data_IF_979351010614
#
_entry.id   IF_979351010614
#
_cell.length_a   1.000
_cell.length_b   1.000
_cell.length_c   1.000
_cell.angle_alpha   90.00
_cell.angle_beta   90.00
_cell.angle_gamma   90.00
#
_symmetry.space_group_name_H-M   'P 1'
#
loop_
_entity.id
_entity.type
_entity.pdbx_description
1 polymer ?
#
# COMPACT_ATOMS: atom_id res chain seq x y z
N UNK A 1 -5.93 -42.37 -4.64
CA UNK A 1 -5.87 -41.76 -2.89
C UNK A 1 -4.79 -42.61 -2.21
N UNK A 2 -4.66 -43.65 -2.48
CA UNK A 2 -2.70 -44.44 -1.75
C UNK A 2 -1.93 -43.94 -2.05
N UNK A 3 -1.51 -43.34 -3.45
CA UNK A 3 -0.33 -42.80 -4.23
C UNK A 3 -0.27 -41.56 -3.20
N UNK A 4 -1.18 -40.39 -2.82
CA UNK A 4 -1.27 -39.15 -2.98
C UNK A 4 -0.79 -39.23 -0.98
N UNK A 5 -1.31 -40.05 -0.13
CA UNK A 5 -1.24 -40.39 1.05
C UNK A 5 0.41 -40.51 1.29
N UNK A 6 0.46 -41.76 0.36
CA UNK A 6 1.70 -42.32 0.32
C UNK A 6 3.41 -41.41 0.02
N UNK A 7 2.97 -40.01 -0.91
CA UNK A 7 3.46 -39.36 -1.40
C UNK A 7 3.80 -37.97 -0.01
N UNK A 8 2.59 -37.46 0.66
CA UNK A 8 2.25 -36.82 2.13
C UNK A 8 3.13 -37.78 3.01
N UNK A 9 3.41 -38.84 3.52
CA UNK A 9 3.89 -39.63 4.58
C UNK A 9 5.29 -39.67 4.17
N UNK A 10 5.67 -40.20 2.82
CA UNK A 10 7.27 -39.56 2.43
C UNK A 10 7.90 -38.87 2.58
N UNK A 11 7.59 -37.74 1.86
CA UNK A 11 7.74 -36.36 1.61
C UNK A 11 7.95 -35.45 3.57
N UNK A 12 6.67 -35.60 4.16
CA UNK A 12 7.06 -35.92 5.38
C UNK A 12 8.34 -36.38 6.30
N UNK A 13 8.75 -37.48 6.02
CA UNK A 13 9.42 -38.09 6.34
C UNK A 13 11.34 -37.72 5.83
N UNK A 14 10.70 -37.66 4.35
CA UNK A 14 12.19 -37.24 3.98
C UNK A 14 12.42 -35.72 4.62
N UNK A 15 11.65 -34.77 4.88
CA UNK A 15 12.08 -33.39 5.92
C UNK A 15 12.37 -33.69 6.88
N UNK A 16 11.55 -34.57 7.72
CA UNK A 16 12.18 -34.38 8.99
C UNK A 16 13.87 -35.41 8.94
N UNK A 17 14.00 -36.24 7.92
CA UNK A 17 15.32 -36.49 8.00
C UNK A 17 16.20 -35.28 7.79
N UNK A 18 15.66 -34.57 6.40
CA UNK A 18 16.69 -33.75 5.89
C UNK A 18 16.66 -31.99 6.66
N UNK A 19 16.09 -32.19 7.96
CA UNK A 19 15.48 -31.03 8.09
C UNK A 19 16.59 -29.81 8.23
N UNK A 20 17.48 -30.04 8.04
CA UNK A 20 18.82 -28.59 7.98
C UNK A 20 18.30 -27.85 6.68
N UNK A 21 18.39 -28.84 5.63
CA UNK A 21 18.20 -28.36 4.04
C UNK A 21 16.97 -27.53 4.19
N UNK A 22 16.14 -28.98 4.64
CA UNK A 22 14.19 -28.23 4.62
C UNK A 22 13.96 -27.02 5.62
N UNK A 23 14.81 -26.42 6.15
CA UNK A 23 14.59 -25.47 7.52
C UNK A 23 15.16 -24.39 6.31
N UNK A 24 16.39 -24.48 5.49
CA UNK A 24 17.07 -23.48 4.77
C UNK A 24 15.97 -22.95 3.45
N UNK A 25 15.85 -24.08 3.09
CA UNK A 25 14.63 -23.86 1.72
C UNK A 25 13.60 -23.30 2.17
N UNK A 26 13.25 -23.57 3.47
CA UNK A 26 11.53 -22.97 3.67
C UNK A 26 11.88 -21.55 4.34
N UNK A 27 12.96 -21.62 4.78
CA UNK A 27 13.08 -20.14 5.34
C UNK A 27 13.23 -19.24 4.19
N UNK A 28 14.23 -19.43 3.13
CA UNK A 28 14.56 -18.67 1.87
C UNK A 28 13.07 -18.35 0.97
N UNK A 29 12.40 -19.08 0.79
CA UNK A 29 11.30 -19.27 0.68
C UNK A 29 10.30 -17.77 0.98
N UNK A 30 9.94 -18.43 2.81
CA UNK A 30 9.31 -17.50 3.43
C UNK A 30 9.94 -15.80 3.23
N UNK A 31 11.35 -15.90 3.61
CA UNK A 31 11.88 -14.36 3.17
C UNK A 31 12.01 -13.79 1.88
N UNK A 32 11.66 -14.50 0.23
CA UNK A 32 11.55 -14.35 -0.96
C UNK A 32 9.61 -13.77 -0.48
N UNK A 33 8.80 -14.42 0.20
CA UNK A 33 7.11 -14.07 -0.09
C UNK A 33 7.38 -12.60 1.07
N UNK A 34 7.64 -12.71 2.14
CA UNK A 34 7.83 -11.36 3.02
C UNK A 34 8.14 -10.38 2.29
N UNK A 35 9.24 -10.03 2.11
CA UNK A 35 9.88 -9.21 1.33
C UNK A 35 8.65 -8.59 0.28
N UNK A 36 8.46 -9.24 -0.98
CA UNK A 36 7.09 -9.44 -1.94
C UNK A 36 5.99 -8.80 -1.27
N UNK A 37 5.50 -9.62 -0.45
CA UNK A 37 4.31 -9.11 0.23
C UNK A 37 4.76 -7.72 0.98
N UNK A 38 5.20 -7.87 1.41
CA UNK A 38 5.72 -6.18 2.78
C UNK A 38 5.52 -4.91 1.72
N UNK A 39 6.44 -5.16 0.43
CA UNK A 39 6.78 -4.35 -0.73
C UNK A 39 5.31 -4.29 -1.21
N UNK A 40 4.36 -5.45 -1.58
CA UNK A 40 2.98 -5.10 -1.92
C UNK A 40 2.25 -4.36 -1.31
N UNK A 41 2.05 -4.65 0.04
CA UNK A 41 1.44 -3.78 0.98
C UNK A 41 1.31 -2.49 1.22
N UNK A 42 2.84 -1.95 1.54
CA UNK A 42 3.45 -0.80 1.81
C UNK A 42 2.89 0.14 0.13
N UNK A 43 3.27 -0.57 -1.03
CA UNK A 43 2.97 0.70 -2.21
C UNK A 43 1.31 0.66 -2.23
N UNK A 44 0.50 -0.25 -2.12
CA UNK A 44 -0.85 -0.52 -2.23
C UNK A 44 -1.46 0.83 -1.11
N UNK A 45 -0.75 0.48 0.25
CA UNK A 45 -1.06 1.54 0.96
C UNK A 45 -0.76 2.92 0.84
N UNK A 46 0.20 3.38 0.48
CA UNK A 46 0.70 4.60 0.29
C UNK A 46 0.03 5.15 -1.66
N UNK A 47 -0.39 4.23 -2.53
CA UNK A 47 -1.08 4.39 -3.36
C UNK A 47 -2.34 5.01 -2.78
N UNK A 48 -2.97 4.53 -1.79
CA UNK A 48 -4.30 4.84 -1.48
C UNK A 48 -4.23 6.10 -0.82
N UNK A 49 -3.45 6.35 0.19
CA UNK A 49 -3.26 7.35 0.87
C UNK A 49 -2.60 8.64 0.05
N UNK A 50 -2.04 8.55 -1.04
CA UNK A 50 -2.05 9.47 -2.63
C UNK A 50 -3.52 9.50 -3.11
N UNK A 51 -4.30 8.66 -3.37
CA UNK A 51 -5.25 8.81 -3.42
C UNK A 51 -6.16 9.86 -2.84
N UNK A 52 -6.75 9.18 -1.85
CA UNK A 52 -7.36 10.12 -0.54
C UNK A 52 -6.51 11.77 -0.66
N UNK A 53 -5.26 11.55 -0.76
CA UNK A 53 -4.54 13.04 -0.61
C UNK A 53 -5.41 13.82 -1.76
N UNK A 54 -5.33 13.07 -3.35
CA UNK A 54 -5.21 13.60 -4.49
C UNK A 54 -6.98 13.89 -4.30
N UNK A 55 -7.46 13.49 -3.67
CA UNK A 55 -9.72 13.67 -3.62
C UNK A 55 -9.58 14.54 -2.50
N UNK A 56 -8.89 14.95 -1.78
CA UNK A 56 -8.79 15.80 -0.91
C UNK A 56 -8.13 16.97 -1.10
N UNK A 57 -7.28 17.03 -2.49
CA UNK A 57 -6.64 18.06 -3.30
C UNK A 57 -7.09 19.19 -3.80
N UNK A 58 -7.89 20.45 -2.87
CA UNK A 58 -8.52 21.63 -3.60
C UNK A 58 -8.06 22.74 -4.41
N UNK A 59 -8.27 23.00 -5.29
CA UNK A 59 -8.04 24.14 -5.91
C UNK A 59 -8.38 25.07 -5.39
N UNK A 60 -7.23 26.10 -4.91
CA UNK A 60 -7.10 27.35 -4.98
C UNK A 60 -7.30 28.17 -5.86
N UNK A 61 -8.06 29.14 -5.79
CA UNK A 61 -8.06 30.36 -7.17
C UNK A 61 -7.77 31.71 -6.06
N UNK A 62 -6.66 31.66 -5.97
CA UNK A 62 -6.42 33.45 -5.48
C UNK A 62 -7.01 34.58 -6.45
N UNK A 63 -7.52 35.28 -5.44
CA UNK A 63 -8.30 36.74 -6.49
C UNK A 63 -7.25 37.64 -6.17
N UNK A 64 -7.19 38.87 -7.01
CA UNK A 64 -6.46 39.89 -7.18
C UNK A 64 -7.22 40.81 -5.55
N UNK A 65 -6.01 41.38 -5.06
CA UNK A 65 -6.33 42.63 -3.95
C UNK A 65 -7.80 43.62 -4.54
N UNK A 66 -7.56 44.35 -5.81
CA UNK A 66 -8.89 45.04 -5.77
C UNK A 66 -9.76 44.07 -6.46
N UNK A 67 -9.79 43.14 -6.59
CA UNK A 67 -11.08 42.05 -7.50
C UNK A 67 -12.71 43.30 -7.02
N UNK A 68 -13.15 43.14 -7.92
CA UNK A 68 -14.46 43.77 -8.25
C UNK A 68 -15.37 42.35 -7.48
N UNK A 69 -16.75 43.22 -7.22
CA UNK A 69 -17.69 42.10 -6.78
C UNK A 69 -18.51 41.16 -7.94
N UNK A 70 -18.03 41.89 -9.24
CA UNK A 70 -18.80 41.46 -10.38
C UNK A 70 -17.46 40.51 -11.25
N UNK A 71 -16.42 41.04 -10.93
CA UNK A 71 -15.24 39.75 -11.86
C UNK A 71 -15.66 38.77 -10.14
N UNK A 72 -15.35 38.68 -9.12
CA UNK A 72 -15.73 37.81 -8.10
C UNK A 72 -16.69 36.36 -8.51
N UNK A 73 -18.29 37.83 -8.76
CA UNK A 73 -18.94 36.67 -9.07
C UNK A 73 -19.31 35.96 -10.46
N UNK A 74 -18.25 36.21 -11.02
CA UNK A 74 -17.80 35.39 -12.46
C UNK A 74 -16.77 33.94 -12.67
N UNK A 75 -16.02 34.62 -11.06
CA UNK A 75 -14.88 33.42 -10.89
C UNK A 75 -16.21 32.69 -10.09
N UNK A 76 -16.93 32.28 -9.17
CA UNK A 76 -17.56 31.57 -8.82
C UNK A 76 -18.65 31.03 -9.73
N UNK A 77 -19.07 31.85 -10.59
CA UNK A 77 -19.76 31.36 -11.47
C UNK A 77 -18.90 30.35 -12.42
N UNK A 78 -17.99 30.38 -12.95
CA UNK A 78 -17.13 29.44 -13.90
C UNK A 78 -16.80 27.81 -12.48
N UNK A 79 -17.28 28.57 -11.53
CA UNK A 79 -16.85 27.31 -10.49
C UNK A 79 -17.87 26.72 -9.90
N UNK A 80 -18.93 26.89 -10.82
CA UNK A 80 -20.32 25.85 -10.21
C UNK A 80 -20.10 24.63 -10.11
N UNK A 81 -21.11 23.99 -9.45
CA UNK A 81 -20.95 22.08 -9.11
C UNK A 81 -21.42 21.31 -10.24
N UNK A 82 -20.53 20.71 -10.95
CA UNK A 82 -20.84 20.17 -12.32
C UNK A 82 -19.92 18.85 -11.87
N UNK A 83 -19.55 18.38 -13.04
CA UNK A 83 -19.19 17.48 -13.51
C UNK A 83 -17.56 16.95 -12.99
N UNK A 84 -16.97 17.91 -12.46
CA UNK A 84 -15.49 18.50 -11.98
C UNK A 84 -15.33 18.83 -11.20
N UNK A 85 -15.93 19.54 -10.34
CA UNK A 85 -16.41 20.96 -9.26
C UNK A 85 -17.27 20.05 -8.15
N UNK A 86 -17.01 19.75 -7.23
CA UNK A 86 -18.28 19.33 -6.01
C UNK A 86 -18.54 20.27 -5.51
N UNK A 87 -18.06 21.02 -4.98
CA UNK A 87 -17.76 23.00 -4.47
C UNK A 87 -17.03 23.90 -4.42
N UNK A 88 -17.77 24.57 -3.68
CA UNK A 88 -16.47 25.89 -3.83
C UNK A 88 -16.93 27.08 -2.79
N UNK A 89 -15.77 27.17 -2.16
CA UNK A 89 -16.17 28.25 -0.73
C UNK A 89 -15.35 29.48 -0.64
N UNK A 90 -15.68 30.47 -0.78
CA UNK A 90 -15.14 32.06 -0.90
C UNK A 90 -14.42 32.02 1.03
N UNK A 91 -12.90 32.48 0.57
CA UNK A 91 -12.27 32.60 2.01
C UNK A 91 -11.89 33.81 1.70
N UNK A 92 -12.19 35.14 2.45
CA UNK A 92 -11.76 36.09 2.58
C UNK A 92 -10.52 36.26 3.30
N UNK A 93 -9.73 37.39 2.88
CA UNK A 93 -8.31 37.61 3.69
C UNK A 93 -8.61 37.53 5.03
N UNK A 94 -9.30 38.28 5.25
CA UNK A 94 -9.46 37.82 7.39
C UNK A 94 -9.53 36.33 7.58
N UNK A 95 -10.64 35.84 6.77
CA UNK A 95 -10.67 34.46 7.27
C UNK A 95 -9.02 33.47 6.81
N UNK A 96 -8.73 33.59 5.77
CA UNK A 96 -7.42 33.33 5.42
C UNK A 96 -6.16 33.79 6.58
N UNK A 97 -6.22 34.65 7.06
CA UNK A 97 -5.31 34.71 8.33
C UNK A 97 -5.44 34.05 9.54
N UNK A 98 -7.02 34.06 9.98
CA UNK A 98 -7.72 33.19 11.08
C UNK A 98 -7.20 31.50 10.84
N UNK A 99 -7.41 31.02 9.61
CA UNK A 99 -7.37 30.17 9.37
C UNK A 99 -5.74 29.61 9.48
N UNK A 100 -4.64 30.36 8.94
CA UNK A 100 -2.95 29.96 9.00
C UNK A 100 -2.71 30.71 10.17
N UNK A 101 -2.95 31.35 11.07
CA UNK A 101 -2.47 31.35 12.33
C UNK A 101 -2.98 30.15 13.58
N UNK A 102 -4.13 29.56 13.20
CA UNK A 102 -4.67 28.04 13.62
C UNK A 102 -3.62 26.72 13.57
N UNK A 103 -3.37 27.00 11.70
CA UNK A 103 -2.89 26.06 11.13
C UNK A 103 -1.16 26.01 12.15
N UNK A 104 -0.57 27.46 11.57
CA UNK A 104 1.05 27.57 12.11
C UNK A 104 0.62 28.79 12.99
N UNK A 105 0.65 27.73 14.19
CA UNK A 105 0.62 29.47 15.57
C UNK A 105 2.09 29.54 15.63
N UNK A 106 2.85 29.38 15.86
CA UNK A 106 4.31 29.09 15.76
C UNK A 106 4.65 30.47 14.75
N UNK A 107 4.22 30.69 13.82
CA UNK A 107 4.46 31.76 12.33
C UNK A 107 3.26 32.88 12.89
N UNK A 108 2.58 32.60 13.51
CA UNK A 108 1.46 33.81 13.95
C UNK A 108 2.33 35.32 13.85
N UNK A 109 3.25 35.32 15.08
CA UNK A 109 3.61 36.33 15.38
C UNK A 109 4.86 37.19 14.45
N UNK A 110 5.16 36.49 13.11
CA UNK A 110 6.18 37.05 12.14
C UNK A 110 4.86 37.70 11.38
N UNK A 111 3.85 36.97 11.06
CA UNK A 111 2.37 37.27 10.32
C UNK A 111 1.80 39.29 10.86
N UNK A 112 1.96 38.79 12.27
CA UNK A 112 1.41 40.08 12.84
C UNK A 112 2.61 41.16 12.76
N UNK A 113 3.52 41.19 12.71
CA UNK A 113 4.66 42.32 12.55
C UNK A 113 4.69 42.79 10.98
N UNK A 114 3.70 42.26 10.40
CA UNK A 114 3.33 43.04 8.70
C UNK A 114 2.94 44.10 8.59
N UNK A 115 2.28 44.45 10.02
CA UNK A 115 1.15 45.30 9.99
C UNK A 115 0.09 45.37 8.92
N UNK A 116 0.02 44.78 7.51
CA UNK A 116 -1.28 44.62 7.24
C UNK A 116 -1.57 42.80 6.56
N UNK A 117 -2.23 42.76 6.48
CA UNK A 117 -2.68 41.16 6.25
C UNK A 117 -2.04 40.69 4.45
N UNK A 118 -1.28 39.72 4.36
CA UNK A 118 -0.22 39.63 2.74
C UNK A 118 -1.24 38.80 2.21
N UNK A 119 -1.89 37.79 3.21
CA UNK A 119 -3.07 37.13 2.43
C UNK A 119 -4.17 37.49 1.48
N UNK A 120 -3.70 36.84 -0.04
CA UNK A 120 -4.93 37.53 -0.85
C UNK A 120 -6.44 36.72 -0.24
N UNK A 121 -7.42 36.85 -1.20
CA UNK A 121 -8.90 36.47 -0.80
C UNK A 121 -8.26 34.96 -1.52
N UNK A 122 -9.01 34.07 -1.41
CA UNK A 122 -9.03 32.68 -2.41
C UNK A 122 -10.24 32.16 -2.64
N UNK A 123 -10.93 31.34 -3.84
CA UNK A 123 -11.72 30.45 -4.03
C UNK A 123 -11.56 29.34 -4.06
N UNK A 124 -11.90 28.23 -2.40
CA UNK A 124 -11.10 27.04 -2.38
C UNK A 124 -12.48 26.07 -3.33
N UNK A 125 -11.51 25.52 -4.01
CA UNK A 125 -12.57 24.38 -4.89
C UNK A 125 -12.78 22.88 -4.29
N UNK A 126 -13.53 22.45 -4.01
CA UNK A 126 -13.28 20.45 -4.18
C UNK A 126 -14.00 19.85 -5.18
N UNK A 127 -12.84 19.25 -5.69
CA UNK A 127 -12.97 18.30 -6.63
C UNK A 127 -13.84 17.41 -6.62
N UNK A 128 -14.34 16.81 -7.90
CA UNK A 128 -14.74 15.26 -7.53
C UNK A 128 -13.82 14.34 -7.79
N UNK A 129 -13.85 13.18 -7.40
CA UNK A 129 -13.10 12.11 -7.60
C UNK A 129 -13.69 11.47 -8.86
N UNK A 130 -12.71 10.98 -10.06
CA UNK A 130 -13.06 10.27 -10.94
C UNK A 130 -11.71 10.16 -11.80
N UNK A 131 -12.25 9.04 -12.51
CA UNK A 131 -11.23 9.10 -14.10
C UNK A 131 -11.11 9.60 -14.71
N UNK A 132 -10.12 9.96 -15.10
CA UNK A 132 -9.59 11.42 -15.93
C UNK A 132 -9.76 12.96 -15.26
N UNK A 133 -10.14 12.46 -14.34
CA UNK A 133 -10.27 14.24 -13.50
C UNK A 133 -9.50 15.43 -13.51
N UNK A 134 -8.32 14.34 -13.77
CA UNK A 134 -6.90 15.03 -13.67
C UNK A 134 -6.69 16.00 -14.96
N UNK A 135 -7.25 15.56 -16.18
CA UNK A 135 -7.29 16.13 -17.44
C UNK A 135 -8.47 17.33 -17.59
N UNK A 136 -9.43 16.89 -17.23
CA UNK A 136 -10.63 18.29 -16.76
C UNK A 136 -9.75 19.54 -16.05
N UNK A 137 -9.64 19.20 -14.98
CA UNK A 137 -8.60 20.22 -13.64
C UNK A 137 -8.00 21.33 -14.19
N UNK A 138 -6.72 20.22 -15.30
CA UNK A 138 -5.94 21.47 -15.81
C UNK A 138 -6.37 22.30 -16.74
N UNK A 139 -7.38 21.90 -17.61
CA UNK A 139 -8.04 22.61 -18.22
C UNK A 139 -9.05 23.50 -17.60
N UNK A 140 -9.58 23.28 -16.72
CA UNK A 140 -10.25 24.37 -15.67
C UNK A 140 -9.48 25.56 -15.01
N UNK A 141 -8.37 24.58 -14.57
CA UNK A 141 -7.61 25.78 -14.30
C UNK A 141 -6.53 26.54 -14.87
N UNK A 142 -6.12 26.58 -16.36
CA UNK A 142 -5.80 27.14 -17.31
C UNK A 142 -7.06 28.13 -17.77
N UNK A 143 -8.19 27.47 -17.86
CA UNK A 143 -9.65 28.76 -18.04
C UNK A 143 -9.61 29.90 -16.46
N UNK A 144 -9.55 29.44 -15.91
CA UNK A 144 -9.82 30.21 -14.38
C UNK A 144 -8.30 31.38 -14.52
N UNK A 145 -7.13 30.71 -14.77
CA UNK A 145 -5.91 31.56 -14.70
C UNK A 145 -6.27 33.20 -15.82
N UNK A 146 -7.12 32.84 -16.96
CA UNK A 146 -7.08 34.09 -17.96
C UNK A 146 -8.24 34.61 -17.42
N UNK A 147 -9.00 34.61 -16.76
CA UNK A 147 -10.50 35.44 -15.83
C UNK A 147 -9.76 36.69 -15.21
N UNK A 148 -10.77 37.58 -15.55
CA UNK A 148 -10.00 38.94 -14.71
C UNK A 148 -10.53 38.69 -13.13
N UNK A 149 -9.68 39.40 -12.45
CA UNK A 149 -9.86 39.24 -11.03
C UNK A 149 -9.23 38.12 -10.31
N UNK A 150 -8.75 37.24 -11.22
CA UNK A 150 -7.82 35.79 -10.53
C UNK A 150 -6.65 36.29 -10.91
N UNK A 151 -5.57 36.38 -9.38
CA UNK A 151 -4.01 36.62 -9.35
C UNK A 151 -3.02 35.09 -9.75
N UNK A 152 -4.33 33.95 -8.93
CA UNK A 152 -2.79 33.15 -9.22
C UNK A 152 -4.14 31.75 -9.31
N UNK A 153 -3.88 30.24 -9.48
CA UNK A 153 -3.90 29.43 -9.34
C UNK A 153 -3.48 28.27 -9.04
N UNK A 154 -3.76 27.77 -7.89
CA UNK A 154 -2.74 26.35 -7.46
C UNK A 154 -3.62 25.01 -7.52
N UNK A 155 -2.51 24.37 -7.99
CA UNK A 155 -3.28 22.55 -8.06
C UNK A 155 -2.12 22.11 -7.36
N UNK A 156 -2.13 21.58 -6.68
CA UNK A 156 -0.56 21.06 -6.64
C UNK A 156 -0.28 19.53 -6.86
N UNK A 157 -1.26 19.59 -7.83
CA UNK A 157 -1.21 17.72 -9.00
C UNK A 157 -0.03 17.86 -10.05
N UNK A 158 0.95 18.22 -9.80
CA UNK A 158 2.40 17.92 -10.61
C UNK A 158 3.14 17.15 -9.36
N UNK A 159 3.21 17.67 -7.62
CA UNK A 159 3.54 17.04 -6.70
C UNK A 159 2.82 15.94 -6.57
N UNK A 160 1.54 15.75 -6.33
CA UNK A 160 0.98 14.70 -6.18
C UNK A 160 1.29 13.35 -7.52
N UNK A 161 1.37 13.80 -8.43
CA UNK A 161 1.70 13.01 -9.58
C UNK A 161 2.98 12.69 -9.77
N UNK A 162 4.23 13.53 -9.36
CA UNK A 162 5.53 12.61 -8.91
C UNK A 162 5.62 11.68 -8.03
N UNK A 163 4.96 11.81 -6.76
CA UNK A 163 4.69 11.05 -5.59
C UNK A 163 3.87 9.53 -6.14
N UNK A 164 3.10 10.05 -7.07
CA UNK A 164 2.19 8.72 -7.39
C UNK A 164 3.19 7.84 -8.12
N UNK A 165 3.63 8.75 -9.34
CA UNK A 165 4.90 7.80 -10.20
C UNK A 165 6.06 7.33 -9.34
N UNK A 166 6.52 8.34 -8.83
CA UNK A 166 7.70 7.45 -7.69
C UNK A 166 7.06 5.84 -6.85
N UNK A 167 6.21 6.11 -6.32
CA UNK A 167 5.43 4.79 -5.91
C UNK A 167 5.43 3.53 -7.19
N UNK A 168 4.71 3.85 -8.25
CA UNK A 168 4.83 3.28 -9.40
C UNK A 168 6.08 2.53 -9.90
N UNK A 169 6.92 3.39 -9.75
CA UNK A 169 8.76 3.03 -10.69
C UNK A 169 8.87 2.04 -9.20
N UNK A 170 8.90 2.82 -7.93
CA UNK A 170 9.14 1.44 -6.99
C UNK A 170 8.33 0.48 -6.85
N UNK A 171 7.44 0.36 -7.50
CA UNK A 171 6.32 -0.59 -7.69
C UNK A 171 7.18 -1.77 -8.20
N UNK A 172 7.31 -1.05 -9.46
CA UNK A 172 7.92 -2.20 -10.59
C UNK A 172 9.06 -2.75 -10.11
N UNK A 173 10.24 -1.85 -9.47
CA UNK A 173 11.23 -2.79 -8.57
C UNK A 173 11.28 -3.65 -7.82
N UNK A 174 10.22 -3.66 -6.95
CA UNK A 174 10.07 -4.87 -6.34
C UNK A 174 9.49 -5.54 -6.86
N UNK A 175 8.72 -5.60 -8.09
CA UNK A 175 8.07 -6.91 -8.30
C UNK A 175 8.95 -7.88 -8.88
N UNK A 176 10.26 -6.93 -9.66
CA UNK A 176 11.67 -7.43 -10.22
C UNK A 176 12.14 -8.45 -9.16
N UNK A 177 12.52 -7.11 -8.22
CA UNK A 177 13.17 -7.88 -7.00
C UNK A 177 12.23 -8.89 -6.41
N UNK A 178 11.03 -9.28 -6.49
CA UNK A 178 10.64 -10.54 -6.32
C UNK A 178 10.67 -11.59 -6.43
N UNK A 179 10.33 -11.14 -8.32
CA UNK A 179 10.81 -12.13 -9.05
C UNK A 179 11.89 -13.02 -8.47
N UNK A 180 12.89 -12.11 -8.39
CA UNK A 180 14.32 -12.91 -8.68
C UNK A 180 14.43 -13.92 -7.42
N UNK A 181 13.99 -12.99 -6.05
CA UNK A 181 13.67 -13.99 -5.17
C UNK A 181 13.45 -14.92 -5.29
N UNK A 182 11.92 -15.25 -5.86
CA UNK A 182 10.96 -16.55 -5.90
C UNK A 182 11.80 -17.34 -7.23
N UNK A 183 12.78 -17.07 -8.22
CA UNK A 183 13.52 -18.03 -8.74
C UNK A 183 14.61 -18.29 -7.83
N UNK A 184 15.55 -17.57 -7.27
CA UNK A 184 16.13 -18.21 -6.04
C UNK A 184 16.04 -18.95 -5.23
N UNK A 185 14.26 -19.28 -4.89
CA UNK A 185 13.86 -19.86 -3.64
C UNK A 185 13.43 -21.32 -4.64
N UNK A 186 13.27 -21.04 -5.90
CA UNK A 186 12.73 -22.33 -6.34
C UNK A 186 13.78 -22.92 -7.10
N UNK A 187 15.18 -22.42 -7.35
CA UNK A 187 16.58 -23.13 -7.20
C UNK A 187 17.21 -23.90 -6.03
N UNK A 188 16.23 -23.15 -5.15
CA UNK A 188 17.52 -23.64 -3.55
C UNK A 188 16.58 -24.98 -3.08
N UNK A 189 15.13 -25.25 -3.44
CA UNK A 189 13.98 -25.87 -3.49
C UNK A 189 14.81 -27.18 -4.73
N UNK A 190 14.75 -27.23 -5.69
CA UNK A 190 15.76 -28.09 -6.71
C UNK A 190 16.83 -28.72 -6.02
N UNK A 191 17.72 -27.86 -5.46
CA UNK A 191 18.74 -28.64 -5.01
C UNK A 191 18.63 -29.15 -3.94
N UNK A 192 18.04 -28.84 -3.20
CA UNK A 192 17.61 -29.74 -1.81
C UNK A 192 16.40 -30.92 -2.11
N UNK A 193 15.72 -30.73 -3.64
CA UNK A 193 15.37 -32.19 -3.60
C UNK A 193 16.15 -32.83 -4.52
N UNK A 194 17.21 -32.16 -5.07
CA UNK A 194 17.96 -33.04 -5.58
C UNK A 194 18.89 -33.66 -5.07
N UNK A 195 19.27 -33.23 -3.76
CA UNK A 195 20.44 -33.97 -2.45
C UNK A 195 19.25 -34.74 -1.71
N UNK A 196 17.93 -34.41 -1.78
CA UNK A 196 17.17 -36.25 -1.10
C UNK A 196 17.31 -36.74 -1.94
N UNK A 197 17.37 -36.61 -3.50
CA UNK A 197 17.51 -37.78 -4.70
C UNK A 197 18.74 -38.39 -4.31
N UNK A 198 19.70 -37.90 -4.39
CA UNK A 198 21.01 -38.41 -4.57
C UNK A 198 21.25 -39.45 -3.25
N UNK A 199 20.36 -38.80 -2.24
CA UNK A 199 20.98 -39.88 -0.64
C UNK A 199 19.28 -41.05 -0.59
N UNK A 200 18.83 -40.97 -1.94
CA UNK A 200 18.08 -42.07 -2.07
C UNK A 200 18.45 -42.97 -3.91
N UNK A 201 19.36 -42.74 -4.43
CA UNK A 201 19.43 -42.96 -5.45
C UNK A 201 19.04 -44.96 -5.51
N UNK A 202 19.99 -45.73 -4.86
CA UNK A 202 19.93 -47.00 -4.80
C UNK A 202 18.59 -47.64 -4.50
N UNK A 203 17.46 -47.01 -3.92
CA UNK A 203 15.96 -47.08 -4.02
C UNK A 203 15.46 -46.81 -4.69
N UNK A 204 15.24 -45.72 -5.17
CA UNK A 204 14.58 -45.49 -6.58
C UNK A 204 15.24 -46.51 -7.75
N UNK A 205 16.42 -46.66 -7.97
CA UNK A 205 17.29 -47.31 -9.05
C UNK A 205 15.85 -48.75 -8.49
N UNK A 206 15.93 -49.33 -7.20
CA UNK A 206 15.15 -50.67 -7.05
C UNK A 206 13.69 -50.80 -7.32
N UNK A 207 13.48 -49.83 -7.28
CA UNK A 207 11.86 -49.11 -7.66
C UNK A 207 11.55 -49.14 -9.13
N UNK A 208 12.45 -48.30 -9.97
CA UNK A 208 12.45 -48.73 -11.52
C UNK A 208 12.56 -49.82 -12.18
N UNK A 209 13.51 -51.32 -11.14
CA UNK A 209 13.64 -52.16 -11.83
C UNK A 209 12.40 -52.80 -11.63
N UNK A 210 11.83 -52.69 -10.82
CA UNK A 210 10.54 -53.49 -10.58
C UNK A 210 9.20 -52.98 -11.29
N UNK A 211 9.45 -52.09 -11.86
CA UNK A 211 8.67 -51.24 -13.00
C UNK A 211 7.53 -50.15 -11.84
N UNK A 212 7.97 -49.85 -10.93
CA UNK A 212 6.34 -48.71 -10.49
C UNK A 212 6.57 -47.95 -11.09
N UNK A 213 6.00 -47.26 -11.42
CA UNK A 213 4.54 -45.67 -11.89
C UNK A 213 5.85 -44.71 -11.68
N UNK A 214 6.08 -43.75 -12.84
CA UNK A 214 6.68 -42.74 -12.24
C UNK A 214 6.20 -41.64 -11.74
N UNK A 215 4.52 -41.40 -11.25
CA UNK A 215 3.98 -40.64 -10.21
C UNK A 215 4.38 -41.25 -8.65
N UNK A 216 5.09 -43.07 -8.29
CA UNK A 216 4.79 -43.28 -7.08
C UNK A 216 6.25 -42.71 -6.70
N UNK A 217 7.39 -42.57 -7.82
CA UNK A 217 9.02 -41.84 -7.81
C UNK A 217 8.65 -40.65 -7.46
N UNK A 218 8.44 -40.29 -8.41
CA UNK A 218 8.47 -38.54 -8.65
C UNK A 218 7.44 -37.48 -7.33
N UNK A 219 6.03 -38.42 -7.18
CA UNK A 219 4.95 -37.74 -6.14
C UNK A 219 5.33 -37.48 -4.81
N UNK A 220 6.29 -38.15 -4.14
CA UNK A 220 6.77 -37.61 -2.44
C UNK A 220 7.96 -36.28 -2.93
N UNK A 221 8.52 -36.21 -3.94
CA UNK A 221 9.37 -35.12 -4.25
C UNK A 221 8.73 -34.22 -4.49
N UNK A 222 7.59 -34.12 -5.25
CA UNK A 222 6.72 -32.95 -5.90
C UNK A 222 5.90 -32.16 -4.62
N UNK A 223 5.65 -33.55 -3.85
CA UNK A 223 5.10 -33.06 -2.53
C UNK A 223 5.91 -32.04 -1.37
N UNK A 224 7.07 -32.90 -1.23
CA UNK A 224 8.00 -32.23 -0.46
C UNK A 224 8.13 -30.52 -0.88
N UNK A 225 8.20 -29.82 -2.36
CA UNK A 225 8.29 -28.92 -2.77
C UNK A 225 6.85 -28.17 -2.35
N UNK A 226 5.94 -28.83 -2.31
CA UNK A 226 4.42 -28.33 -2.30
C UNK A 226 4.40 -27.65 -0.46
N UNK A 227 4.46 -28.70 0.22
CA UNK A 227 4.72 -28.32 1.67
C UNK A 227 5.95 -27.13 2.09
N UNK A 228 6.91 -27.60 1.45
CA UNK A 228 8.15 -26.35 2.29
C UNK A 228 7.24 -25.33 1.39
N UNK A 229 7.21 -25.12 0.22
CA UNK A 229 6.10 -23.96 -0.25
C UNK A 229 5.21 -23.46 0.33
N UNK A 230 4.25 -24.63 0.89
CA UNK A 230 2.85 -23.99 1.82
C UNK A 230 3.40 -23.25 3.12
N UNK A 231 4.56 -23.96 3.96
CA UNK A 231 5.22 -23.45 5.32
C UNK A 231 5.76 -22.41 5.50
N UNK A 232 6.47 -22.02 3.92
CA UNK A 232 7.03 -20.66 3.97
C UNK A 232 6.17 -19.85 3.28
N UNK A 233 5.16 -20.13 2.63
CA UNK A 233 3.96 -19.00 2.86
C UNK A 233 3.21 -18.47 4.05
N UNK A 234 3.04 -19.68 4.52
CA UNK A 234 2.27 -19.50 6.14
C UNK A 234 3.45 -18.50 6.86
N UNK A 235 4.29 -18.98 7.54
CA UNK A 235 5.51 -18.61 7.96
C UNK A 235 5.62 -17.00 7.44
N UNK A 236 5.68 -16.95 5.88
CA UNK A 236 5.96 -15.17 5.50
C UNK A 236 4.60 -14.60 5.75
N UNK A 237 3.22 -15.10 5.60
CA UNK A 237 2.11 -14.39 6.31
C UNK A 237 1.62 -13.99 7.36
N UNK A 238 2.30 -15.17 8.57
CA UNK A 238 1.71 -14.96 9.34
C UNK A 238 3.10 -14.10 9.81
N UNK A 239 4.27 -13.60 9.73
CA UNK A 239 5.20 -12.67 9.91
C UNK A 239 4.55 -11.22 9.56
N UNK A 240 4.32 -11.05 7.93
CA UNK A 240 3.84 -10.45 7.24
C UNK A 240 2.53 -9.37 8.37
N UNK A 241 1.69 -10.08 8.45
CA UNK A 241 0.45 -9.86 9.77
C UNK A 241 0.97 -9.40 11.01
N UNK A 242 1.92 -9.80 11.82
CA UNK A 242 2.72 -9.49 12.80
C UNK A 242 3.19 -8.34 12.82
N UNK A 243 4.01 -8.48 11.64
CA UNK A 243 4.64 -6.92 11.41
C UNK A 243 3.79 -5.58 10.86
N UNK A 244 2.73 -6.03 10.64
CA UNK A 244 1.53 -5.68 10.06
C UNK A 244 0.98 -4.08 11.13
N UNK A 245 0.36 -5.50 12.44
CA UNK A 245 0.00 -5.30 13.21
C UNK A 245 0.78 -4.47 14.35
N UNK A 246 1.66 -4.72 14.83
CA UNK A 246 2.92 -4.33 15.25
C UNK A 246 3.27 -2.68 14.98
N UNK A 247 3.40 -2.51 13.27
CA UNK A 247 3.40 -1.16 12.73
C UNK A 247 2.63 -0.20 13.32
N UNK A 248 1.23 -1.03 13.35
CA UNK A 248 -0.15 0.13 13.04
C UNK A 248 -0.03 0.58 14.49
N UNK A 249 0.07 -0.56 15.54
CA UNK A 249 0.04 0.04 17.23
C UNK A 249 1.27 0.88 17.50
N UNK A 250 2.39 0.94 17.22
CA UNK A 250 3.48 1.84 17.20
C UNK A 250 3.79 2.93 16.97
N UNK A 251 3.03 3.28 15.28
CA UNK A 251 3.19 4.27 14.49
C UNK A 251 2.07 4.95 14.02
N UNK A 252 1.12 4.02 13.36
CA UNK A 252 0.10 4.53 12.67
C UNK A 252 -0.92 4.91 13.46
N UNK A 253 -1.08 4.16 14.28
CA UNK A 253 -1.91 4.41 15.08
C UNK A 253 -2.45 6.17 16.18
N UNK A 254 -0.67 6.29 16.70
CA UNK A 254 -0.53 7.48 16.80
C UNK A 254 -0.87 8.83 16.06
N UNK A 255 -0.11 8.69 15.18
CA UNK A 255 -0.40 9.68 14.10
C UNK A 255 -1.68 9.69 12.98
N UNK A 256 -2.46 8.40 13.29
CA UNK A 256 -3.71 8.35 12.70
C UNK A 256 -4.77 9.77 13.98
N UNK A 257 -4.30 9.46 15.16
CA UNK A 257 -4.96 10.19 16.49
C UNK A 257 -4.60 11.73 16.43
N UNK A 258 -3.14 12.10 15.91
CA UNK A 258 -2.22 13.04 15.68
C UNK A 258 -2.94 13.85 14.67
N UNK A 259 -2.88 13.37 13.71
CA UNK A 259 -3.74 14.25 12.34
C UNK A 259 -5.04 14.06 12.00
N UNK A 260 -5.96 13.57 13.03
CA UNK A 260 -7.29 13.90 12.74
C UNK A 260 -8.38 12.95 11.31
N UNK A 261 -7.49 11.57 11.31
CA UNK A 261 -7.72 10.93 10.32
C UNK A 261 -8.67 10.02 10.70
N UNK A 262 -10.17 10.22 9.54
CA UNK A 262 -10.65 8.75 9.85
C UNK A 262 -9.71 7.52 9.53
N UNK A 263 -9.72 6.60 10.72
CA UNK A 263 -9.32 4.95 9.99
C UNK A 263 -9.73 4.82 8.89
N UNK A 264 -9.14 4.11 8.25
CA UNK A 264 -9.11 3.91 6.74
C UNK A 264 -9.93 2.39 7.04
N UNK A 265 -10.87 1.77 6.15
CA UNK A 265 -12.00 1.09 6.06
C UNK A 265 -11.48 -0.30 6.01
N UNK A 266 -10.27 -0.47 5.43
CA UNK A 266 -9.37 -1.75 5.47
C UNK A 266 -9.34 -2.54 6.32
N UNK A 267 -10.02 -1.38 7.62
CA UNK A 267 -9.56 -2.36 9.09
C UNK A 267 -11.18 -3.52 9.12
N UNK A 268 -11.73 -2.89 8.48
CA UNK A 268 -13.30 -4.09 8.22
C UNK A 268 -13.25 -5.68 8.34
N UNK A 269 -12.56 -5.85 6.80
CA UNK A 269 -12.27 -7.21 6.40
C UNK A 269 -11.27 -8.10 7.41
N UNK A 270 -10.56 -7.11 8.56
CA UNK A 270 -9.55 -8.31 9.03
C UNK A 270 -10.62 -8.32 10.50
N UNK A 271 -11.15 -8.25 10.97
CA UNK A 271 -12.00 -8.32 11.81
C UNK A 271 -12.60 -9.40 12.68
N UNK A 272 -12.64 -10.45 11.68
CA UNK A 272 -12.61 -11.66 11.92
C UNK A 272 -11.80 -12.30 13.06
N UNK A 273 -9.84 -12.04 12.48
CA UNK A 273 -9.13 -12.43 12.52
C UNK A 273 -8.07 -12.05 14.10
N UNK A 274 -8.74 -10.50 14.65
CA UNK A 274 -8.63 -9.82 15.43
C UNK A 274 -9.72 -10.41 16.90
N UNK A 275 -10.72 -11.15 16.35
CA UNK A 275 -11.79 -11.65 17.41
C UNK A 275 -11.52 -13.09 17.67
N UNK A 276 -10.66 -13.60 16.95
CA UNK A 276 -10.26 -15.19 17.37
C UNK A 276 -8.71 -14.63 18.44
N UNK A 277 -8.02 -13.83 18.37
CA UNK A 277 -6.96 -13.97 18.83
C UNK A 277 -6.89 -12.99 20.23
N UNK A 278 -7.78 -12.51 20.35
CA UNK A 278 -8.39 -11.96 21.43
C UNK A 278 -9.05 -12.41 22.31
N UNK A 279 -10.26 -13.58 22.22
CA UNK A 279 -10.38 -14.57 23.00
C UNK A 279 -9.58 -15.60 23.55
N UNK A 280 -8.28 -15.64 23.20
CA UNK A 280 -7.80 -16.53 24.57
C UNK A 280 -6.30 -15.50 25.20
N UNK A 281 -6.47 -14.20 25.52
CA UNK A 281 -6.36 -13.44 26.53
C UNK A 281 -6.67 -13.28 27.83
N UNK A 282 -8.44 -13.46 27.77
CA UNK A 282 -9.10 -13.25 28.51
C UNK A 282 -9.83 -14.51 29.49
N UNK A 283 -8.83 -15.78 29.10
CA UNK A 283 -8.90 -17.11 29.66
C UNK A 283 -7.79 -17.50 30.74
N UNK A 284 -6.86 -16.72 30.58
CA UNK A 284 -5.74 -17.06 31.42
C UNK A 284 -5.71 -15.76 32.95
N UNK A 285 -6.85 -15.26 32.96
CA UNK A 285 -6.49 -13.97 34.10
C UNK A 285 -8.28 -14.34 34.97
N UNK A 286 -8.81 -15.63 34.92
CA UNK A 286 -10.04 -16.02 36.37
C UNK A 286 -9.17 -17.10 37.04
#
# INVERSE_FOLDING_TARGET
>A
MRALRYSVEEAVASLWRGRQAGLLSTATIALALFVLGGFLVVTANLERLGAEWGSAAELSVYLKDEVSPAERRAVEAALSPGDIVASHEYVSKADALVRFKQTFGELAAAVDGLGDNPLPASVEVRLRPGPGAGAGVDSLGNRLRQMPGVADVRYDRQWLNRVLTAIGIIRGVGLVLGTVLAVAAAVTVANVVRLALYARRDELEIMQLVGAPQAYIRGPFVMEGVLQGGIGALVALSALGGAFLALRDRYLAPLASAMNISEPPATRSYGILTLVLRRRYTESTI
#
